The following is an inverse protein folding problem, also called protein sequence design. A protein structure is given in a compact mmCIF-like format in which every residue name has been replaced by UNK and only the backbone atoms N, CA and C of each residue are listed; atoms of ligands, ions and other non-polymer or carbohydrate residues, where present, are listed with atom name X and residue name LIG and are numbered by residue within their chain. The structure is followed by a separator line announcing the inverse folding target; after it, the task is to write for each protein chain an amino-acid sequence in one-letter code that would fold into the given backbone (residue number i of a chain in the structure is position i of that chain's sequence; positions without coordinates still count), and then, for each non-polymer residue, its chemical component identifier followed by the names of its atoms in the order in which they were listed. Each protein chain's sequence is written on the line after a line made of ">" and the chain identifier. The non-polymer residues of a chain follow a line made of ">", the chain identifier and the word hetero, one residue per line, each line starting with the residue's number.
data_IF_663838172218
#
_entry.id   IF_663838172218
#
_cell.length_a   1.000
_cell.length_b   1.000
_cell.length_c   1.000
_cell.angle_alpha   90.00
_cell.angle_beta   90.00
_cell.angle_gamma   90.00
#
_symmetry.space_group_name_H-M   'P 1'
#
loop_
_entity.id
_entity.type
_entity.pdbx_description
1 polymer ?
#
# COMPACT_ATOMS: atom_id res chain seq x y z
N UNK A 1 63.18 -12.84 33.87
CA UNK A 1 62.79 -11.61 33.65
C UNK A 1 61.56 -12.25 32.76
N UNK A 2 59.96 -12.01 33.04
CA UNK A 2 58.77 -13.01 32.54
C UNK A 2 58.35 -11.58 31.21
N UNK A 3 58.46 -11.75 30.60
CA UNK A 3 57.35 -10.87 29.35
C UNK A 3 56.12 -11.10 29.17
N UNK A 4 55.60 -9.99 29.70
CA UNK A 4 54.05 -9.91 29.79
C UNK A 4 53.50 -9.73 28.29
N UNK A 5 52.91 -10.08 27.56
CA UNK A 5 52.48 -10.44 26.42
C UNK A 5 50.91 -9.78 26.87
N UNK A 6 50.71 -8.35 26.81
CA UNK A 6 49.93 -7.91 26.87
C UNK A 6 48.94 -8.55 25.71
N UNK A 7 47.63 -8.90 25.17
CA UNK A 7 47.04 -9.41 23.65
C UNK A 7 46.09 -8.11 24.04
N UNK A 8 46.20 -7.01 23.55
CA UNK A 8 44.91 -6.46 22.85
C UNK A 8 43.76 -7.22 22.12
N UNK A 9 42.93 -7.35 22.57
CA UNK A 9 41.56 -8.09 21.81
C UNK A 9 40.90 -6.51 21.25
N UNK A 10 41.24 -6.04 20.05
CA UNK A 10 39.90 -5.21 19.30
C UNK A 10 38.77 -5.86 19.38
N UNK A 11 37.78 -5.74 20.16
CA UNK A 11 36.16 -6.07 19.87
C UNK A 11 35.98 -5.16 18.66
N UNK A 12 36.33 -5.41 17.18
CA UNK A 12 35.54 -4.97 16.28
C UNK A 12 33.74 -5.52 16.59
N UNK A 13 33.22 -4.58 16.96
CA UNK A 13 31.85 -4.08 17.00
C UNK A 13 31.45 -3.67 16.00
N UNK A 14 30.88 -4.92 14.84
CA UNK A 14 30.36 -4.43 13.74
C UNK A 14 28.99 -3.78 13.91
N UNK A 15 28.77 -2.97 14.08
CA UNK A 15 27.57 -2.30 14.08
C UNK A 15 26.83 -2.79 12.62
N UNK A 16 25.91 -3.72 12.40
CA UNK A 16 24.88 -3.88 11.60
C UNK A 16 23.91 -2.79 11.09
N UNK A 17 24.70 -1.91 10.76
CA UNK A 17 23.78 -0.92 10.12
C UNK A 17 22.14 -1.41 8.98
N UNK A 18 21.12 -2.35 9.86
CA UNK A 18 19.68 -2.39 9.41
C UNK A 18 19.24 -1.00 8.73
N UNK A 19 19.60 -0.89 7.15
CA UNK A 19 18.99 -0.05 6.56
C UNK A 19 17.51 -0.17 6.64
N UNK A 20 16.53 0.35 7.32
CA UNK A 20 15.21 0.51 7.28
C UNK A 20 14.77 1.05 5.79
N UNK A 21 14.11 -0.04 5.08
CA UNK A 21 13.34 -0.01 4.10
C UNK A 21 12.37 1.47 4.30
N UNK A 22 12.83 2.44 3.91
CA UNK A 22 11.97 3.69 3.80
C UNK A 22 10.04 3.22 3.22
N UNK A 23 9.53 2.83 4.27
CA UNK A 23 8.06 2.24 3.83
C UNK A 23 6.64 3.39 4.52
N UNK A 24 6.39 4.83 3.60
CA UNK A 24 5.71 5.24 3.91
C UNK A 24 4.23 5.29 3.60
N UNK A 25 4.04 4.24 3.48
CA UNK A 25 2.91 3.65 3.24
C UNK A 25 1.63 2.71 4.07
N UNK A 26 1.20 2.32 4.94
CA UNK A 26 0.76 1.67 5.64
C UNK A 26 -0.56 1.27 5.39
N UNK A 27 -0.86 0.15 4.79
CA UNK A 27 -1.88 -0.73 4.43
C UNK A 27 -2.85 -1.36 5.64
N UNK A 28 -4.32 -1.39 5.71
CA UNK A 28 -4.78 -1.89 6.25
C UNK A 28 -6.36 -2.64 5.15
N UNK A 29 -6.33 -4.11 5.86
CA UNK A 29 -7.92 -4.38 4.98
C UNK A 29 -8.64 -4.97 5.61
N UNK A 30 -9.76 -4.97 5.24
CA UNK A 30 -11.17 -5.55 5.78
C UNK A 30 -12.38 -5.69 4.84
N UNK A 31 -13.09 -6.51 5.46
CA UNK A 31 -14.33 -6.59 4.88
C UNK A 31 -15.67 -6.78 5.64
N UNK A 32 -16.24 -5.12 5.39
CA UNK A 32 -17.36 -5.11 5.81
C UNK A 32 -19.05 -4.99 5.41
N UNK A 33 -19.59 -6.16 5.62
CA UNK A 33 -20.80 -6.27 5.36
C UNK A 33 -21.86 -5.38 5.37
N UNK A 34 -22.70 -4.79 4.15
CA UNK A 34 -23.96 -4.16 3.50
C UNK A 34 -25.18 -4.59 3.52
N UNK A 35 -25.26 -6.11 3.79
CA UNK A 35 -26.43 -7.12 3.35
C UNK A 35 -26.12 -8.15 3.15
N UNK A 36 -26.78 -9.11 2.70
CA UNK A 36 -27.20 -10.22 3.05
C UNK A 36 -26.20 -10.69 1.76
N UNK A 37 -25.03 -11.61 1.89
CA UNK A 37 -23.78 -12.22 1.37
C UNK A 37 -23.29 -10.77 0.30
N UNK A 38 -23.73 -9.30 0.44
CA UNK A 38 -23.20 -8.39 0.45
C UNK A 38 -22.08 -7.78 1.33
N UNK A 39 -20.54 -7.39 0.81
CA UNK A 39 -19.93 -7.14 1.73
C UNK A 39 -19.06 -5.66 0.81
N UNK A 40 -18.43 -4.36 1.53
CA UNK A 40 -16.97 -3.75 1.28
C UNK A 40 -16.25 -3.90 1.40
N UNK A 41 -15.11 -4.20 0.50
CA UNK A 41 -13.98 -4.75 0.48
C UNK A 41 -13.33 -3.66 0.88
N UNK A 42 -12.70 -3.18 1.94
CA UNK A 42 -12.07 -1.60 2.18
C UNK A 42 -10.71 -1.68 2.40
N UNK A 43 -9.87 -1.38 1.82
CA UNK A 43 -8.32 -1.53 1.85
C UNK A 43 -8.06 0.08 2.03
N UNK A 44 -7.33 0.62 2.90
CA UNK A 44 -7.34 1.68 3.64
C UNK A 44 -5.38 2.05 3.28
N UNK A 45 -4.99 2.62 2.43
CA UNK A 45 -3.78 3.22 3.07
C UNK A 45 -3.62 4.55 3.89
N UNK A 46 -2.57 4.66 4.65
CA UNK A 46 -1.86 5.66 5.45
C UNK A 46 -0.94 6.23 5.15
N UNK A 47 -1.03 7.32 4.47
CA UNK A 47 0.42 7.81 4.14
C UNK A 47 1.23 8.77 4.78
N UNK A 48 2.25 8.57 5.32
CA UNK A 48 3.19 9.42 6.08
C UNK A 48 3.36 10.76 5.43
N UNK A 49 3.06 11.91 5.81
CA UNK A 49 3.92 13.40 5.73
C UNK A 49 5.47 13.47 5.45
N UNK A 50 5.82 13.99 4.17
CA UNK A 50 5.06 14.51 3.52
C UNK A 50 5.09 13.80 2.23
N UNK A 51 4.64 12.56 2.06
CA UNK A 51 4.70 11.61 0.99
C UNK A 51 2.91 11.53 0.46
N UNK A 52 2.76 11.40 -0.71
CA UNK A 52 1.26 10.85 -1.47
C UNK A 52 1.42 9.74 -2.38
N UNK A 53 0.69 9.24 -2.23
CA UNK A 53 0.08 7.93 -3.29
C UNK A 53 -0.77 8.66 -4.71
N UNK A 54 -0.88 8.45 -5.66
CA UNK A 54 -1.79 8.98 -6.82
C UNK A 54 -2.51 8.11 -7.01
N UNK A 55 -3.57 8.70 -7.24
CA UNK A 55 -5.08 8.68 -8.02
C UNK A 55 -5.03 7.36 -8.83
N UNK A 56 -6.34 6.21 -8.79
CA UNK A 56 -6.18 4.98 -9.74
C UNK A 56 -6.40 5.71 -11.50
N UNK A 57 -7.01 7.12 -11.67
CA UNK A 57 -7.52 7.98 -12.87
C UNK A 57 -6.43 8.33 -13.34
N UNK A 58 -5.23 8.52 -12.81
CA UNK A 58 -4.14 9.14 -13.16
C UNK A 58 -3.58 8.39 -14.63
N UNK A 59 -3.95 9.21 -15.73
CA UNK A 59 -3.60 8.50 -17.15
C UNK A 59 -1.81 8.63 -18.01
N UNK A 60 -1.72 9.58 -17.65
CA UNK A 60 -0.12 9.94 -17.91
C UNK A 60 0.95 10.63 -16.52
N UNK A 61 2.10 9.65 -16.43
CA UNK A 61 2.71 10.40 -15.44
C UNK A 61 3.08 9.29 -14.19
N UNK A 62 2.89 9.35 -13.37
CA UNK A 62 3.54 8.29 -12.48
C UNK A 62 2.26 7.15 -12.18
N UNK A 63 3.14 6.01 -11.88
CA UNK A 63 2.34 4.57 -12.02
C UNK A 63 1.15 4.89 -10.64
N UNK A 64 -0.20 4.44 -11.49
CA UNK A 64 -1.38 5.32 -10.69
C UNK A 64 -1.21 3.51 -9.97
N UNK A 65 -2.16 4.23 -8.53
CA UNK A 65 -2.70 3.24 -7.49
C UNK A 65 -3.46 2.39 -8.30
N UNK A 66 -3.51 0.89 -8.03
CA UNK A 66 -4.09 -0.19 -8.84
C UNK A 66 -4.23 -1.43 -7.75
N UNK A 67 -5.75 -2.40 -7.89
CA UNK A 67 -6.40 -2.90 -6.93
C UNK A 67 -6.64 -3.64 -7.45
N UNK A 68 -5.80 -4.93 -7.72
CA UNK A 68 -6.01 -6.17 -8.32
C UNK A 68 -6.94 -7.66 -7.68
N UNK A 69 -7.92 -7.77 -8.02
CA UNK A 69 -8.42 -8.99 -6.90
C UNK A 69 -7.75 -10.06 -7.83
N UNK A 70 -7.45 -11.06 -6.95
CA UNK A 70 -7.16 -12.70 -7.56
C UNK A 70 -8.96 -13.06 -7.88
N UNK A 71 -9.02 -14.18 -8.83
CA UNK A 71 -10.09 -14.85 -9.42
C UNK A 71 -10.67 -15.75 -7.87
N UNK A 72 -12.37 -15.63 -7.23
CA UNK A 72 -12.17 -16.44 -6.38
C UNK A 72 -13.72 -16.94 -6.98
N UNK A 73 -14.05 -18.20 -6.80
CA UNK A 73 -15.69 -18.54 -7.17
C UNK A 73 -16.71 -18.62 -6.75
N UNK A 74 -16.44 -18.16 -5.38
CA UNK A 74 -17.54 -17.82 -4.67
C UNK A 74 -17.71 -16.16 -4.09
N UNK A 75 -16.73 -15.34 -4.64
CA UNK A 75 -16.94 -14.10 -4.68
C UNK A 75 -17.52 -13.11 -6.64
N UNK A 76 -18.38 -12.40 -6.55
CA UNK A 76 -18.34 -11.37 -7.40
C UNK A 76 -17.90 -10.02 -7.16
N UNK A 77 -17.42 -9.28 -7.74
CA UNK A 77 -16.88 -7.83 -7.60
C UNK A 77 -18.01 -7.24 -8.53
N UNK A 78 -18.67 -6.46 -7.67
CA UNK A 78 -19.71 -5.71 -8.57
C UNK A 78 -19.15 -4.22 -8.98
N UNK A 79 -18.81 -3.59 -9.74
CA UNK A 79 -18.90 -2.68 -10.57
C UNK A 79 -17.63 -2.48 -10.34
N UNK A 80 -16.51 -1.36 -10.12
CA UNK A 80 -15.46 -0.55 -9.89
C UNK A 80 -14.71 -0.32 -8.77
N UNK A 81 -13.58 -0.36 -8.33
CA UNK A 81 -12.85 -0.18 -7.16
C UNK A 81 -13.15 1.59 -7.06
N UNK A 82 -13.88 2.06 -5.90
CA UNK A 82 -13.49 3.38 -5.88
C UNK A 82 -12.73 3.84 -4.70
N UNK A 83 -12.54 5.19 -5.42
CA UNK A 83 -11.42 6.24 -4.38
C UNK A 83 -12.62 6.46 -3.28
N UNK A 84 -12.14 6.63 -2.01
CA UNK A 84 -12.74 7.61 -0.87
C UNK A 84 -11.25 8.58 0.11
N UNK A 85 -11.40 9.67 -0.21
CA UNK A 85 -10.30 10.52 0.45
C UNK A 85 -10.00 11.53 -0.03
N UNK A 86 -9.12 12.92 0.79
CA UNK A 86 -9.23 14.07 0.03
C UNK A 86 -7.72 13.92 -1.03
N UNK A 87 -8.79 14.14 -2.24
CA UNK A 87 -7.70 14.22 -3.26
C UNK A 87 -7.36 15.74 -3.83
N UNK A 88 -6.17 15.83 -3.48
CA UNK A 88 -5.70 17.00 -3.95
C UNK A 88 -5.07 16.68 -5.37
N UNK A 89 -5.33 18.24 -6.81
CA UNK A 89 -5.05 18.03 -7.89
C UNK A 89 -4.12 19.17 -7.46
N UNK A 90 -2.36 18.71 -7.99
CA UNK A 90 -1.65 19.55 -7.34
C UNK A 90 -0.53 19.78 -8.71
N UNK A 91 0.46 20.48 -9.13
CA UNK A 91 1.64 20.73 -10.02
C UNK A 91 2.63 19.85 -9.46
N UNK A 92 3.12 18.31 -10.08
CA UNK A 92 3.91 17.48 -9.16
C UNK A 92 4.96 17.89 -10.40
N UNK A 93 5.97 18.48 -9.26
CA UNK A 93 7.59 18.90 -10.24
C UNK A 93 8.22 17.46 -10.50
N UNK A 94 8.23 16.63 -10.33
CA UNK A 94 8.41 14.75 -10.44
C UNK A 94 7.89 14.97 -12.34
N UNK A 95 6.77 15.23 -12.35
CA UNK A 95 6.25 14.76 -13.96
C UNK A 95 5.79 16.20 -14.90
N UNK A 96 6.01 17.17 -14.42
CA UNK A 96 5.77 18.40 -14.60
C UNK A 96 4.02 18.67 -15.22
N UNK A 97 3.39 17.94 -14.62
CA UNK A 97 2.22 17.84 -14.72
C UNK A 97 1.07 17.85 -13.50
N UNK A 98 -0.01 18.71 -13.68
CA UNK A 98 -1.21 18.63 -13.16
C UNK A 98 -1.71 17.42 -12.40
N UNK A 99 -1.26 16.54 -11.43
CA UNK A 99 -1.79 15.44 -11.41
C UNK A 99 -3.14 15.46 -10.01
N UNK A 100 -3.40 14.15 -9.76
CA UNK A 100 -4.30 13.90 -8.60
C UNK A 100 -3.48 12.68 -7.79
N UNK A 101 -3.44 13.23 -6.36
CA UNK A 101 -2.91 12.65 -5.34
C UNK A 101 -3.20 12.38 -3.96
N UNK A 102 -3.07 11.67 -3.41
CA UNK A 102 -3.37 11.68 -2.05
C UNK A 102 -1.79 11.39 -1.18
N UNK A 103 -2.67 12.33 0.18
CA UNK A 103 -1.20 12.35 1.36
C UNK A 103 -2.46 11.85 2.45
N UNK A 104 -2.46 11.16 3.81
CA UNK A 104 -3.03 11.11 4.74
C UNK A 104 -3.08 9.71 4.77
N UNK A 105 -5.30 9.63 4.93
CA UNK A 105 -5.52 8.75 4.57
C UNK A 105 -6.49 8.38 3.24
N UNK A 106 -6.51 7.41 2.39
CA UNK A 106 -7.32 7.27 1.50
C UNK A 106 -7.89 5.81 1.60
N UNK A 107 -8.88 5.48 1.17
CA UNK A 107 -9.63 4.26 0.89
C UNK A 107 -9.91 3.71 -0.56
N UNK A 108 -9.75 2.70 -0.99
CA UNK A 108 -10.01 2.44 -2.20
C UNK A 108 -11.45 1.20 -1.72
N UNK A 109 -12.50 1.13 -2.00
CA UNK A 109 -13.39 0.09 -2.19
C UNK A 109 -14.10 -0.31 -3.07
N UNK A 110 -14.24 -1.61 -2.88
CA UNK A 110 -14.91 -2.45 -3.59
C UNK A 110 -16.17 -3.50 -3.04
N UNK A 111 -17.29 -3.25 -4.13
CA UNK A 111 -18.17 -3.88 -3.21
C UNK A 111 -18.21 -5.08 -4.04
N UNK A 112 -18.77 -6.35 -3.16
CA UNK A 112 -18.81 -8.00 -3.66
C UNK A 112 -19.95 -8.28 -3.04
N UNK A 113 -20.36 -9.61 -3.93
CA UNK A 113 -21.14 -10.71 -3.56
C UNK A 113 -20.95 -11.89 -3.05
N UNK A 114 -20.98 -12.66 -2.19
CA UNK A 114 -21.24 -14.15 -2.29
C UNK A 114 -22.00 -14.77 -2.90
N UNK A 115 -21.83 -15.60 -3.78
CA UNK A 115 -22.77 -16.21 -4.54
C UNK A 115 -23.28 -17.45 -3.48
N UNK A 116 -22.99 -17.72 -2.43
CA UNK A 116 -22.94 -18.87 -1.19
C UNK A 116 -22.80 -18.40 0.05
N UNK A 117 -23.77 -18.23 1.16
CA UNK A 117 -23.63 -18.13 2.72
C UNK A 117 -22.32 -18.98 3.46
N UNK A 118 -20.94 -18.51 2.99
CA UNK A 118 -20.12 -19.20 3.08
C UNK A 118 -18.73 -18.49 3.59
N UNK A 119 -18.32 -18.87 4.47
CA UNK A 119 -16.68 -18.22 5.26
C UNK A 119 -15.70 -18.15 3.77
N UNK A 120 -14.87 -17.59 3.09
CA UNK A 120 -14.00 -17.53 2.08
C UNK A 120 -12.90 -16.05 2.32
N UNK A 121 -11.74 -16.02 1.83
CA UNK A 121 -10.74 -15.38 1.72
C UNK A 121 -10.65 -14.96 0.40
N UNK A 122 -10.96 -13.14 0.12
CA UNK A 122 -10.16 -12.69 -0.84
C UNK A 122 -9.17 -11.97 -0.80
N UNK A 123 -8.21 -12.44 -2.26
CA UNK A 123 -6.61 -11.95 -1.98
C UNK A 123 -6.62 -11.37 -3.73
N UNK A 124 -5.45 -10.00 -3.49
CA UNK A 124 -5.21 -9.40 -4.42
C UNK A 124 -3.77 -8.66 -4.59
N UNK A 125 -3.74 -7.92 -5.32
CA UNK A 125 -2.41 -6.87 -5.35
C UNK A 125 -2.77 -5.77 -5.31
N UNK A 126 -1.82 -4.70 -4.98
CA UNK A 126 -2.34 -3.28 -4.83
C UNK A 126 -0.64 -2.69 -5.34
N UNK A 127 -0.55 -2.43 -6.31
CA UNK A 127 0.27 -1.34 -7.65
C UNK A 127 0.07 -0.11 -6.66
N UNK A 128 1.68 0.70 -6.68
CA UNK A 128 1.37 2.12 -6.13
C UNK A 128 2.90 2.89 -6.96
N UNK A 129 3.00 4.40 -6.87
CA UNK A 129 3.77 4.67 -6.76
C UNK A 129 3.80 5.72 -5.84
N UNK A 130 4.87 6.85 -4.36
CA UNK A 130 4.71 6.94 -3.36
C UNK A 130 6.14 7.99 -3.69
N UNK A 131 5.59 9.25 -3.38
CA UNK A 131 6.67 10.32 -3.87
C UNK A 131 6.30 11.24 -3.14
N UNK A 132 7.44 12.43 -2.67
CA UNK A 132 7.75 13.66 -2.15
C UNK A 132 7.88 14.66 -3.05
N UNK A 133 8.40 16.07 -2.34
CA UNK A 133 8.09 17.23 -3.71
C UNK A 133 9.97 16.62 -3.95
N UNK A 134 10.90 15.92 -3.72
CA UNK A 134 11.81 15.74 -3.58
C UNK A 134 11.95 14.59 -4.64
N UNK A 135 11.14 13.60 -4.57
CA UNK A 135 11.61 12.58 -5.17
C UNK A 135 10.66 11.28 -5.13
N UNK A 136 10.70 9.99 -6.08
CA UNK A 136 9.67 8.86 -6.16
C UNK A 136 10.23 7.95 -5.91
N UNK A 137 9.74 7.15 -4.95
CA UNK A 137 10.39 5.48 -4.44
C UNK A 137 9.92 4.40 -6.01
N UNK A 138 10.44 3.51 -6.51
CA UNK A 138 10.17 3.00 -6.91
C UNK A 138 8.77 2.16 -7.19
N UNK A 139 8.41 2.13 -7.95
CA UNK A 139 7.04 1.46 -7.94
C UNK A 139 7.07 0.21 -7.03
N UNK A 140 6.04 -0.11 -5.98
CA UNK A 140 5.98 -0.87 -4.92
C UNK A 140 4.35 -2.04 -5.42
N UNK A 141 4.65 -3.15 -5.13
CA UNK A 141 3.57 -4.54 -5.36
C UNK A 141 3.60 -4.82 -4.01
N UNK A 142 2.40 -4.92 -3.13
CA UNK A 142 1.70 -5.26 -1.82
C UNK A 142 0.69 -5.89 -2.35
N UNK A 143 0.95 -7.12 -1.88
CA UNK A 143 -0.14 -8.36 -1.68
C UNK A 143 -1.48 -7.99 -0.71
N UNK A 144 -2.29 -8.49 -0.58
CA UNK A 144 -3.45 -8.74 0.46
C UNK A 144 -4.31 -9.60 0.18
N UNK A 145 -4.80 -9.92 1.69
CA UNK A 145 -5.68 -10.88 1.84
C UNK A 145 -7.00 -10.42 2.72
N UNK A 146 -8.17 -11.22 2.50
CA UNK A 146 -9.60 -10.54 3.36
C UNK A 146 -9.98 -11.67 4.17
N UNK A 147 -10.62 -11.87 4.81
CA UNK A 147 -11.28 -12.89 5.15
C UNK A 147 -13.09 -12.22 4.87
N UNK A 148 -13.73 -12.84 4.67
CA UNK A 148 -15.25 -12.59 4.07
C UNK A 148 -16.04 -13.83 5.37
N UNK A 149 -16.70 -12.67 5.99
CA UNK A 149 -17.63 -14.09 6.89
C UNK A 149 -19.41 -13.56 7.15
#
# INVERSE_FOLDING_TARGET
>A
MKKIFLGLCLLAFAFQSQSQKLAPVKWAYQAVKTGDKKYNIIITANVDAPWHIYSQFVKKGPVPTTVQFAKNPLVVLNGTTKEVGQLEKKFDNNFGAVIGSFGGKVQFIQAVTLKVNTKTKLTGTIEYMVCNEERCLPPTKQSFEVDIQ
#
